data_IF_317711134579
#
_entry.id   IF_317711134579
#
_cell.length_a   1.000
_cell.length_b   1.000
_cell.length_c   1.000
_cell.angle_alpha   90.00
_cell.angle_beta   90.00
_cell.angle_gamma   90.00
#
_symmetry.space_group_name_H-M   'P 1'
#
loop_
_entity.id
_entity.type
_entity.pdbx_description
1 polymer ?
#
# COMPACT_ATOMS: atom_id res chain seq x y z
N UNK A 1 -8.31 -1.97 -10.52
CA UNK A 1 -7.45 -2.21 -9.13
C UNK A 1 -8.98 -0.77 -8.49
N UNK A 2 -8.39 -0.81 -7.00
CA UNK A 2 -8.31 0.14 -6.03
C UNK A 2 -7.54 0.55 -5.07
N UNK A 3 -7.20 1.61 -4.87
CA UNK A 3 -6.05 2.10 -3.69
C UNK A 3 -6.36 2.48 -2.52
N UNK A 4 -5.85 2.32 -1.62
CA UNK A 4 -5.84 3.55 -0.24
C UNK A 4 -4.50 4.14 -0.06
N UNK A 5 -4.15 5.49 -0.03
CA UNK A 5 -3.10 5.86 0.25
C UNK A 5 -2.98 6.40 2.07
N UNK A 6 -1.96 5.80 2.41
CA UNK A 6 -1.85 5.72 3.77
C UNK A 6 -0.21 7.22 3.82
N UNK A 7 -0.91 7.88 4.93
CA UNK A 7 -0.21 8.87 5.37
C UNK A 7 0.78 8.71 6.45
N UNK A 8 1.76 8.44 6.20
CA UNK A 8 2.69 8.08 7.40
C UNK A 8 3.34 9.14 8.47
N UNK A 9 3.55 10.26 7.53
CA UNK A 9 3.83 11.64 8.07
C UNK A 9 2.78 12.70 7.89
N UNK A 10 2.07 13.73 8.92
CA UNK A 10 1.60 14.34 8.58
C UNK A 10 2.50 15.82 8.31
N UNK A 11 3.71 15.59 8.18
CA UNK A 11 4.51 16.54 7.20
C UNK A 11 4.56 16.34 6.14
N UNK A 12 4.88 15.01 5.41
CA UNK A 12 4.28 14.74 4.16
C UNK A 12 3.17 15.43 3.56
N UNK A 13 2.36 15.97 4.27
CA UNK A 13 1.28 16.43 3.71
C UNK A 13 1.33 17.49 2.91
N UNK A 14 2.69 18.15 2.95
CA UNK A 14 3.50 19.36 2.15
C UNK A 14 4.04 19.59 0.97
N UNK A 15 4.29 18.19 0.82
CA UNK A 15 5.28 17.76 -0.26
C UNK A 15 4.32 17.52 -1.39
N UNK A 16 4.99 17.40 -2.77
CA UNK A 16 4.25 17.38 -3.67
C UNK A 16 3.39 16.25 -3.86
N UNK A 17 2.75 15.81 -4.19
CA UNK A 17 2.23 14.62 -4.17
C UNK A 17 1.39 14.31 -5.87
N UNK A 18 2.02 15.04 -6.63
CA UNK A 18 1.86 14.57 -8.00
C UNK A 18 2.14 13.86 -8.79
N UNK A 19 3.67 13.10 -8.68
CA UNK A 19 3.78 11.59 -9.25
C UNK A 19 3.22 10.60 -8.63
N UNK A 20 2.41 10.59 -6.90
CA UNK A 20 1.91 9.14 -6.52
C UNK A 20 0.34 9.72 -7.07
N UNK A 21 -0.42 11.04 -7.16
CA UNK A 21 -1.67 11.30 -7.56
C UNK A 21 -1.93 10.62 -9.08
N UNK A 22 -0.71 11.51 -10.00
CA UNK A 22 -0.60 10.33 -11.76
C UNK A 22 -0.60 8.71 -11.56
N UNK A 23 0.08 8.10 -10.17
CA UNK A 23 -0.04 6.81 -10.28
C UNK A 23 -1.34 5.73 -10.28
N UNK A 24 -1.78 6.85 -8.99
CA UNK A 24 -3.37 5.92 -8.68
C UNK A 24 -4.51 6.75 -9.33
N UNK A 25 -4.37 7.66 -10.29
CA UNK A 25 -5.39 8.11 -11.03
C UNK A 25 -5.39 7.38 -12.47
N UNK A 26 -3.86 7.14 -12.77
CA UNK A 26 -3.64 6.30 -13.73
C UNK A 26 -4.15 4.50 -13.64
N UNK A 27 -4.41 3.77 -12.44
CA UNK A 27 -4.40 2.40 -12.63
C UNK A 27 -5.33 2.07 -11.81
N UNK A 28 -6.14 2.94 -10.86
CA UNK A 28 -6.87 2.80 -9.96
C UNK A 28 -8.70 3.57 -10.41
N UNK A 29 -9.96 2.79 -10.21
CA UNK A 29 -11.13 2.94 -10.86
C UNK A 29 -11.54 3.73 -9.39
N UNK A 30 -11.05 3.81 -8.10
CA UNK A 30 -11.61 4.38 -7.05
C UNK A 30 -10.32 4.19 -5.88
N UNK A 31 -10.21 5.42 -5.50
CA UNK A 31 -9.39 5.61 -4.58
C UNK A 31 -9.55 6.15 -3.08
N UNK A 32 -8.93 6.04 -1.58
CA UNK A 32 -8.83 6.82 -1.11
C UNK A 32 -7.95 6.88 0.13
N UNK A 33 -7.60 8.46 1.00
CA UNK A 33 -6.75 8.69 1.39
C UNK A 33 -7.03 8.14 3.59
N UNK A 34 -5.88 7.64 3.63
CA UNK A 34 -6.22 6.70 5.13
C UNK A 34 -5.14 7.89 6.07
N UNK A 35 -5.83 8.58 6.91
CA UNK A 35 -4.57 9.88 7.47
C UNK A 35 -5.67 9.88 8.94
N UNK A 36 -4.67 10.66 10.06
CA UNK A 36 -5.31 10.89 11.16
C UNK A 36 -6.16 11.84 11.27
N UNK A 37 -7.23 11.92 12.12
CA UNK A 37 -7.93 13.22 12.10
C UNK A 37 -7.24 15.16 11.43
N UNK A 38 -7.78 15.39 11.17
CA UNK A 38 -7.15 17.03 10.92
C UNK A 38 -6.08 17.40 9.27
N UNK A 39 -5.65 16.09 9.19
CA UNK A 39 -4.52 16.33 8.05
C UNK A 39 -5.32 16.76 6.71
N UNK A 40 -5.05 17.74 5.87
CA UNK A 40 -5.32 18.39 5.01
C UNK A 40 -4.94 17.39 3.46
N UNK A 41 -6.08 17.23 2.67
CA UNK A 41 -5.48 16.41 1.67
C UNK A 41 -5.56 17.16 0.57
N UNK A 42 -4.40 17.39 0.06
CA UNK A 42 -3.85 18.18 -0.64
C UNK A 42 -4.48 17.79 -2.78
N UNK A 43 -5.07 16.64 -2.61
CA UNK A 43 -5.61 15.46 -4.04
C UNK A 43 -7.48 16.05 -4.30
N UNK A 44 -8.00 16.49 -2.62
CA UNK A 44 -9.13 16.35 -2.50
C UNK A 44 -9.80 14.88 -3.13
N UNK A 45 -9.61 13.83 -2.66
CA UNK A 45 -9.77 12.64 -2.83
C UNK A 45 -10.59 12.04 -1.40
N UNK A 46 -11.32 11.29 -1.73
CA UNK A 46 -12.22 10.60 -0.59
C UNK A 46 -10.95 10.70 0.82
N UNK A 47 -11.68 10.65 1.59
CA UNK A 47 -10.61 10.84 3.14
C UNK A 47 -11.56 9.78 3.82
N UNK A 48 -11.05 8.33 4.51
CA UNK A 48 -11.21 7.67 5.63
C UNK A 48 -10.21 7.92 6.85
N UNK A 49 -10.87 8.71 7.70
CA UNK A 49 -9.84 8.78 8.62
C UNK A 49 -10.07 7.68 9.82
N UNK A 50 -8.79 7.61 10.35
CA UNK A 50 -8.17 6.25 11.32
C UNK A 50 -7.91 6.69 12.58
N UNK A 51 -8.30 6.55 13.60
CA UNK A 51 -8.14 6.13 15.09
C UNK A 51 -6.66 5.95 15.31
N UNK A 52 -6.15 5.06 14.51
CA UNK A 52 -4.66 4.72 14.69
C UNK A 52 -3.60 4.01 13.00
N UNK A 53 -2.92 5.08 12.62
CA UNK A 53 -2.57 5.02 11.54
C UNK A 53 -1.11 4.29 11.40
N UNK A 54 -0.94 2.79 12.36
CA UNK A 54 -0.05 1.93 12.08
C UNK A 54 -0.38 1.03 10.86
N UNK A 55 0.40 0.35 9.77
CA UNK A 55 0.00 -0.10 8.86
C UNK A 55 -0.80 -1.30 8.55
N UNK A 56 -0.64 -2.05 9.91
CA UNK A 56 -2.09 -2.92 9.68
C UNK A 56 -3.34 -3.00 10.54
N UNK A 57 -3.74 -1.46 10.64
CA UNK A 57 -4.64 -1.01 11.51
C UNK A 57 -5.58 -0.38 9.58
N UNK A 58 -4.06 0.50 8.83
CA UNK A 58 -4.51 1.47 7.79
C UNK A 58 -5.09 -0.19 7.18
N UNK A 59 -4.19 -1.28 6.56
CA UNK A 59 -4.23 -2.32 5.48
C UNK A 59 -5.89 -2.75 6.22
N UNK A 60 -6.55 -2.71 7.36
CA UNK A 60 -7.50 -3.31 7.51
C UNK A 60 -8.61 -2.51 7.07
N UNK A 61 -8.09 -1.01 7.68
CA UNK A 61 -9.54 -0.03 6.66
C UNK A 61 -9.85 0.08 5.24
N UNK A 62 -8.49 -0.28 4.93
CA UNK A 62 -8.14 -0.47 3.45
C UNK A 62 -8.53 -1.58 2.98
N UNK A 63 -8.91 -2.64 3.39
CA UNK A 63 -9.77 -3.83 2.85
C UNK A 63 -11.44 -3.56 3.11
N UNK A 64 -11.44 -2.83 4.25
CA UNK A 64 -12.86 -2.90 4.77
C UNK A 64 -13.58 -1.84 3.76
N UNK A 65 -13.11 -0.76 3.28
CA UNK A 65 -13.19 -0.14 2.07
C UNK A 65 -13.24 -0.71 1.00
N UNK A 66 -12.39 -1.60 0.81
CA UNK A 66 -12.69 -2.15 -0.89
C UNK A 66 -13.58 -2.88 -0.78
N UNK A 67 -14.23 -3.72 0.12
CA UNK A 67 -14.68 -4.49 0.47
C UNK A 67 -14.53 -6.08 -0.36
N UNK A 68 -14.99 -6.82 -0.65
CA UNK A 68 -14.65 -7.61 -1.65
C UNK A 68 -13.67 -8.08 -2.88
N UNK A 69 -12.84 -7.06 -2.76
CA UNK A 69 -12.12 -6.55 -3.47
C UNK A 69 -10.30 -6.18 -3.54
N UNK A 70 -9.61 -6.40 -4.17
CA UNK A 70 -8.30 -6.37 -3.50
C UNK A 70 -7.72 -4.94 -3.79
N UNK A 71 -6.75 -4.77 -2.41
CA UNK A 71 -6.79 -3.43 -2.51
C UNK A 71 -4.81 -2.94 -2.78
N UNK A 72 -4.23 -1.92 -3.13
CA UNK A 72 -3.22 -1.29 -3.32
C UNK A 72 -3.37 -0.38 -2.08
N UNK A 73 -2.42 -0.56 -1.08
CA UNK A 73 -2.00 0.30 0.06
C UNK A 73 -0.40 0.78 -0.49
N UNK A 74 -0.60 2.28 -0.37
CA UNK A 74 0.34 2.70 -0.41
C UNK A 74 0.84 3.59 -0.08
N UNK A 75 1.83 3.91 0.67
CA UNK A 75 2.78 4.81 1.91
C UNK A 75 2.34 6.57 0.79
N UNK A 76 2.40 7.54 1.74
CA UNK A 76 2.13 8.87 1.18
C UNK A 76 4.41 9.49 0.81
N UNK A 77 4.65 8.83 1.35
CA UNK A 77 6.11 9.03 1.69
C UNK A 77 7.17 8.17 0.28
N UNK A 78 6.34 7.66 -0.69
CA UNK A 78 6.65 6.75 -2.01
C UNK A 78 6.56 7.85 -3.13
N UNK A 79 7.34 8.83 -3.26
CA UNK A 79 7.58 9.94 -3.96
C UNK A 79 7.37 9.04 -5.89
N UNK A 80 8.24 8.62 -5.99
CA UNK A 80 7.93 8.15 -7.87
C UNK A 80 7.55 6.55 -7.48
N UNK A 81 5.98 6.64 -7.56
CA UNK A 81 5.57 5.11 -7.32
C UNK A 81 5.18 4.96 -9.34
N UNK A 82 5.31 3.47 -9.58
CA UNK A 82 5.24 3.13 -11.12
C UNK A 82 3.66 2.92 -11.03
N UNK A 83 3.06 3.21 -12.23
CA UNK A 83 1.53 2.70 -12.71
C UNK A 83 1.75 1.57 -13.18
N UNK A 84 2.46 1.09 -14.08
CA UNK A 84 2.79 -0.17 -14.68
C UNK A 84 3.48 -1.29 -13.84
N UNK A 85 4.29 -1.38 -12.87
CA UNK A 85 4.10 -2.03 -11.54
C UNK A 85 3.08 -2.00 -10.55
N UNK A 86 2.33 -1.39 -10.47
CA UNK A 86 1.20 -1.81 -9.93
C UNK A 86 0.27 -2.40 -10.64
N UNK A 87 -0.06 -2.32 -11.78
CA UNK A 87 -1.04 -3.26 -12.47
C UNK A 87 -0.39 -4.75 -12.78
N UNK A 88 1.09 -4.44 -12.94
CA UNK A 88 1.82 -5.97 -12.82
C UNK A 88 1.89 -6.98 -11.41
N UNK A 89 1.11 -5.72 -10.02
CA UNK A 89 1.08 -6.71 -8.70
C UNK A 89 -0.17 -7.33 -9.28
N UNK A 90 -1.61 -6.50 -9.92
CA UNK A 90 -2.56 -7.40 -9.66
C UNK A 90 -2.58 -8.36 -10.81
N UNK A 91 -1.81 -7.95 -11.93
CA UNK A 91 -1.85 -9.10 -12.72
C UNK A 91 -1.49 -10.62 -11.62
N UNK A 92 -0.35 -10.23 -11.42
CA UNK A 92 0.41 -11.56 -10.54
C UNK A 92 -0.52 -12.20 -9.63
N UNK A 93 -1.39 -11.32 -8.94
CA UNK A 93 -1.87 -12.11 -7.85
C UNK A 93 -2.64 -13.16 -7.58
N UNK A 94 -3.26 -13.56 -8.73
CA UNK A 94 -3.79 -15.22 -8.46
C UNK A 94 -3.32 -15.87 -7.25
N UNK A 95 -4.14 -16.59 -6.97
CA UNK A 95 -4.06 -17.69 -5.64
C UNK A 95 -3.15 -16.80 -4.39
N UNK A 96 -2.68 -15.81 -4.13
CA UNK A 96 -1.85 -15.27 -2.75
C UNK A 96 -3.04 -14.15 -2.27
N UNK A 97 -2.48 -14.03 -0.82
CA UNK A 97 -3.48 -13.46 0.38
C UNK A 97 -2.41 -11.89 -0.08
N UNK A 98 -1.43 -11.87 -0.57
CA UNK A 98 -0.52 -10.16 -0.93
C UNK A 98 0.28 -10.43 -1.81
N UNK A 99 0.53 -9.17 -3.07
CA UNK A 99 1.47 -9.41 -3.96
C UNK A 99 2.64 -7.97 -3.45
N UNK A 100 3.59 -8.32 -2.93
CA UNK A 100 4.26 -7.37 -2.63
C UNK A 100 6.07 -6.96 -3.27
N UNK A 101 6.30 -6.24 -3.54
CA UNK A 101 7.39 -6.20 -4.26
C UNK A 101 8.69 -6.16 -3.12
N UNK A 102 9.43 -6.37 -3.71
CA UNK A 102 11.15 -6.11 -3.16
C UNK A 102 11.91 -4.62 -3.52
N UNK A 103 12.16 -4.13 -2.22
CA UNK A 103 13.38 -3.32 -2.58
C UNK A 103 14.69 -3.93 -3.39
N UNK A 104 15.57 -4.65 -2.51
CA UNK A 104 16.52 -4.98 -2.55
C UNK A 104 15.97 -6.70 -2.62
N UNK A 105 16.88 -7.72 -2.25
CA UNK A 105 17.02 -9.08 -2.39
C UNK A 105 16.44 -9.98 -1.23
N UNK A 106 16.24 -8.93 -0.28
CA UNK A 106 15.46 -9.07 1.51
C UNK A 106 14.35 -8.16 1.81
N UNK A 107 14.61 -7.15 1.24
CA UNK A 107 13.82 -6.18 1.70
C UNK A 107 12.46 -5.90 1.23
N UNK A 108 11.43 -6.32 1.55
CA UNK A 108 9.95 -5.93 1.08
C UNK A 108 9.36 -4.40 1.07
N UNK A 109 8.38 -4.23 0.38
CA UNK A 109 7.84 -2.83 0.35
C UNK A 109 6.38 -3.14 0.91
N UNK A 110 6.18 -3.81 2.12
CA UNK A 110 4.55 -3.79 2.21
C UNK A 110 3.71 -2.46 1.89
N UNK A 111 3.84 -1.19 2.30
CA UNK A 111 3.72 0.14 1.60
C UNK A 111 3.13 -0.25 0.47
N UNK A 112 3.85 -0.37 -0.22
CA UNK A 112 3.30 -0.77 -1.65
C UNK A 112 2.96 -1.76 -2.56
N UNK A 113 2.50 -2.28 -1.74
CA UNK A 113 1.72 -3.81 -1.83
C UNK A 113 0.12 -4.28 -2.41
N UNK A 114 0.02 -5.37 -3.00
CA UNK A 114 -1.20 -5.56 -3.24
C UNK A 114 -2.31 -6.61 -2.42
N UNK A 115 -2.95 -6.17 -1.69
CA UNK A 115 -3.81 -6.83 -0.72
C UNK A 115 -4.69 -8.03 -0.94
N UNK A 116 -5.20 -9.05 -0.61
CA UNK A 116 -6.61 -9.39 -1.01
C UNK A 116 -7.97 -9.85 0.41
N UNK A 117 -8.95 -9.68 -0.27
CA UNK A 117 -10.07 -9.78 0.95
C UNK A 117 -9.25 -10.57 2.07
N UNK A 118 -9.07 -11.95 1.61
CA UNK A 118 -8.19 -13.21 2.41
C UNK A 118 -7.46 -12.73 3.63
N UNK A 119 -6.82 -11.57 3.83
CA UNK A 119 -5.79 -11.20 4.38
C UNK A 119 -6.52 -10.82 5.94
N UNK A 120 -7.85 -10.52 5.59
CA UNK A 120 -8.63 -9.87 7.02
C UNK A 120 -8.74 -10.96 8.08
N UNK A 121 -8.62 -12.51 7.86
CA UNK A 121 -8.74 -13.04 9.17
C UNK A 121 -7.15 -12.99 9.83
N UNK A 122 -5.76 -13.12 9.12
CA UNK A 122 -4.44 -12.65 10.07
C UNK A 122 -4.68 -11.18 10.45
N UNK A 123 -4.97 -10.41 9.59
CA UNK A 123 -5.12 -9.26 10.37
C UNK A 123 -5.83 -9.04 11.30
N UNK A 124 -7.41 -9.19 11.54
CA UNK A 124 -8.21 -9.62 12.74
C UNK A 124 -7.23 -10.16 14.06
N UNK A 125 -6.62 -11.71 13.71
CA UNK A 125 -5.82 -11.99 14.62
C UNK A 125 -4.69 -11.41 15.03
N UNK A 126 -3.63 -10.59 14.57
CA UNK A 126 -2.92 -9.48 14.89
C UNK A 126 -2.76 -8.50 15.64
N UNK A 127 -4.06 -8.36 15.04
CA UNK A 127 -4.80 -6.73 16.10
C UNK A 127 -4.82 -7.31 17.51
N UNK A 128 -5.07 -8.58 17.09
CA UNK A 128 -5.82 -8.56 18.79
C UNK A 128 -4.84 -9.29 19.72
N UNK A 129 -3.56 -9.95 19.01
CA UNK A 129 -2.23 -9.89 19.59
C UNK A 129 -1.54 -8.67 19.93
N UNK A 130 -2.08 -7.32 19.71
CA UNK A 130 -1.09 -6.08 20.06
C UNK A 130 0.24 -6.04 18.93
N UNK A 131 -0.10 -6.77 18.07
CA UNK A 131 0.95 -6.52 16.83
C UNK A 131 0.53 -6.17 16.02
N UNK A 132 1.61 -4.98 15.48
CA UNK A 132 1.16 -3.85 14.42
C UNK A 132 1.60 -3.48 13.17
N UNK A 133 3.35 -4.37 13.32
CA UNK A 133 4.40 -4.70 12.11
C UNK A 133 3.36 -5.14 11.22
N UNK A 134 3.48 -4.42 9.70
CA UNK A 134 2.89 -5.31 8.47
C UNK A 134 4.02 -6.33 7.90
N UNK A 135 5.23 -5.73 8.05
CA UNK A 135 6.40 -7.41 7.59
C UNK A 135 6.04 -8.61 8.75
N UNK A 136 5.47 -8.55 10.01
CA UNK A 136 5.56 -9.37 10.58
C UNK A 136 3.91 -10.10 10.17
N UNK A 137 3.46 -9.21 9.54
CA UNK A 137 1.82 -9.61 9.20
C UNK A 137 2.20 -10.90 7.78
N UNK A 138 3.14 -10.11 7.23
CA UNK A 138 3.54 -11.01 5.71
C UNK A 138 3.66 -12.25 6.37
N UNK A 139 4.93 -12.52 7.01
CA UNK A 139 5.28 -13.96 7.37
C UNK A 139 3.77 -14.65 7.60
N UNK A 140 2.58 -14.54 7.96
CA UNK A 140 1.32 -15.09 8.04
C UNK A 140 0.66 -15.50 7.02
N UNK A 141 0.95 -14.55 5.89
CA UNK A 141 -0.02 -15.03 4.75
C UNK A 141 0.65 -15.87 3.40
N UNK A 142 0.19 -16.15 2.64
CA UNK A 142 0.38 -16.44 1.19
C UNK A 142 0.80 -15.69 0.28
N UNK A 143 2.20 -15.30 0.64
CA UNK A 143 2.39 -13.96 -0.33
C UNK A 143 3.85 -14.25 -1.43
N UNK A 144 2.71 -13.16 -2.28
CA UNK A 144 3.70 -13.49 -3.82
C UNK A 144 4.83 -12.15 -3.29
N UNK A 145 5.75 -12.28 -3.43
CA UNK A 145 7.23 -11.63 -3.79
C UNK A 145 7.42 -11.00 -5.26
N UNK A 146 7.30 -10.28 -5.51
CA UNK A 146 8.01 -9.48 -7.08
C UNK A 146 9.22 -9.34 -6.62
N UNK A 147 10.17 -9.69 -6.87
CA UNK A 147 11.77 -9.57 -7.25
C UNK A 147 12.35 -8.79 -7.77
N UNK A 148 13.29 -8.29 -7.48
CA UNK A 148 14.34 -7.03 -8.05
C UNK A 148 14.39 -6.92 -9.33
N UNK A 149 14.19 -8.16 -9.98
CA UNK A 149 14.71 -7.95 -11.39
C UNK A 149 13.37 -7.97 -12.18
N UNK A 150 12.35 -8.31 -11.69
CA UNK A 150 10.82 -8.22 -11.81
C UNK A 150 10.74 -6.73 -11.70
N UNK A 151 10.81 -6.08 -10.71
CA UNK A 151 10.68 -4.78 -10.86
C UNK A 151 11.38 -3.53 -11.48
N UNK A 152 12.98 -4.23 -12.15
CA UNK A 152 13.50 -3.10 -12.24
C UNK A 152 12.92 -3.23 -13.73
N UNK A 153 12.22 -3.78 -14.59
CA UNK A 153 11.18 -3.69 -15.50
C UNK A 153 10.64 -2.53 -15.82
N UNK A 154 10.18 -1.77 -14.73
CA UNK A 154 9.41 -0.62 -14.68
C UNK A 154 9.98 0.60 -14.37
N UNK A 155 11.41 0.26 -13.93
CA UNK A 155 12.03 1.38 -13.35
C UNK A 155 13.37 0.89 -12.22
N UNK A 156 14.33 1.95 -11.65
CA UNK A 156 14.91 1.61 -10.62
C UNK A 156 14.19 1.32 -9.09
N UNK A 157 14.19 -0.14 -8.63
CA UNK A 157 13.36 -0.66 -7.70
C UNK A 157 14.04 0.68 -6.55
N UNK A 158 14.79 0.88 -6.34
CA UNK A 158 15.22 2.17 -5.60
C UNK A 158 14.26 2.97 -5.23
N UNK A 159 13.95 4.09 -6.50
CA UNK A 159 13.57 5.23 -6.89
C UNK A 159 12.08 5.03 -6.86
N UNK A 160 12.03 3.81 -7.45
CA UNK A 160 9.83 3.17 -7.25
C UNK A 160 9.70 2.92 -6.43
N UNK A 161 10.30 2.53 -5.33
CA UNK A 161 9.95 1.89 -3.82
C UNK A 161 10.36 2.48 -2.69
N UNK A 162 11.39 3.14 -2.73
CA UNK A 162 11.72 3.79 -1.44
C UNK A 162 10.65 4.88 -0.71
N UNK A 163 10.84 5.30 0.08
CA UNK A 163 9.97 6.14 1.08
C UNK A 163 10.93 7.15 1.50
N UNK A 164 10.85 8.46 1.74
CA UNK A 164 11.50 9.36 1.67
C UNK A 164 10.99 9.80 3.05
N UNK A 165 12.08 9.83 4.12
CA UNK A 165 11.33 10.14 5.69
C UNK A 165 12.37 11.10 6.54
#
# INVERSE_FOLDING_TARGET
MKAAVLVTDANTVADDWQPLRLMVENCCESYVVLCPEAVTNPAGWPVLELERTDSVSALKAALSWSQDEPVLLVASDITTPSAELARYLEYVRAGYDAVVPLLDVDTPQPLFGLYAPTCMGEINAQLLSGEFDIAALLRRLTVRFVDVEEVAKFGDPAQLLSQDG
#
